data_IF_279931033333
#
_entry.id   IF_279931033333
#
_cell.length_a   1.000
_cell.length_b   1.000
_cell.length_c   1.000
_cell.angle_alpha   90.00
_cell.angle_beta   90.00
_cell.angle_gamma   90.00
#
_symmetry.space_group_name_H-M   'P 1'
#
loop_
_entity.id
_entity.type
_entity.pdbx_description
1 polymer ?
#
# COMPACT_ATOMS: atom_id res chain seq x y z
N UNK A 1 31.85 -3.54 5.76
CA UNK A 1 30.22 -2.75 6.23
C UNK A 1 30.10 -2.67 7.80
N UNK A 2 29.49 -1.49 8.51
CA UNK A 2 29.45 -1.69 9.61
C UNK A 2 28.02 -2.21 9.90
N UNK A 3 28.00 -3.40 10.92
CA UNK A 3 26.89 -3.93 11.27
C UNK A 3 25.18 -2.96 11.21
N UNK A 4 24.69 -3.27 11.20
CA UNK A 4 23.11 -2.75 11.35
C UNK A 4 22.81 -3.19 13.10
N UNK A 5 22.23 -2.54 13.66
CA UNK A 5 21.75 -2.42 15.24
C UNK A 5 20.62 -4.12 15.05
N UNK A 6 19.89 -4.17 13.91
CA UNK A 6 19.11 -5.18 13.74
C UNK A 6 20.40 -6.61 13.76
N UNK A 7 21.08 -6.78 13.65
CA UNK A 7 22.00 -8.17 13.08
C UNK A 7 22.86 -7.51 14.17
N UNK A 8 23.88 -6.67 15.05
CA UNK A 8 24.68 -6.29 16.18
C UNK A 8 23.68 -7.02 17.29
N UNK A 9 22.05 -7.19 17.29
CA UNK A 9 21.08 -7.47 18.46
C UNK A 9 20.85 -8.94 18.65
N UNK A 10 21.43 -9.64 17.61
CA UNK A 10 21.76 -10.91 17.65
C UNK A 10 22.92 -11.49 17.88
N UNK A 11 23.97 -10.37 17.87
CA UNK A 11 25.54 -11.08 18.29
C UNK A 11 25.25 -11.96 19.76
N UNK A 12 26.08 -12.92 19.95
CA UNK A 12 26.43 -13.10 20.99
C UNK A 12 27.65 -12.24 22.15
N UNK A 13 27.29 -12.21 22.90
CA UNK A 13 28.24 -11.14 24.24
C UNK A 13 29.70 -11.80 24.27
N UNK A 14 30.44 -11.42 23.31
CA UNK A 14 31.78 -11.91 23.73
C UNK A 14 33.10 -10.82 23.97
N UNK A 15 32.62 -9.54 24.75
CA UNK A 15 33.56 -8.75 24.69
C UNK A 15 34.16 -8.34 23.63
N UNK A 16 33.76 -8.02 22.05
CA UNK A 16 34.56 -8.04 20.65
C UNK A 16 34.21 -6.28 20.99
N UNK A 17 35.33 -5.96 19.87
CA UNK A 17 34.84 -4.70 19.75
C UNK A 17 34.21 -4.27 18.40
N UNK A 18 32.84 -3.56 18.33
CA UNK A 18 32.13 -2.74 17.60
C UNK A 18 31.77 -1.50 16.91
N UNK A 19 31.53 -0.87 16.46
CA UNK A 19 31.11 0.12 15.87
C UNK A 19 30.03 0.52 16.02
N UNK A 20 28.69 1.21 16.25
CA UNK A 20 27.71 1.52 16.38
C UNK A 20 27.01 2.70 15.57
N UNK A 21 26.14 2.73 14.56
CA UNK A 21 25.93 4.36 14.12
C UNK A 21 24.03 4.36 14.65
N UNK A 22 23.73 6.24 14.79
CA UNK A 22 22.39 5.98 14.19
C UNK A 22 22.06 7.16 15.26
N UNK A 23 20.65 7.29 15.26
CA UNK A 23 20.04 8.27 16.39
C UNK A 23 19.75 8.10 17.53
N UNK A 24 20.09 9.04 18.30
CA UNK A 24 19.71 9.14 19.83
C UNK A 24 17.91 9.40 19.90
N UNK A 25 17.57 8.16 20.78
CA UNK A 25 15.98 7.73 21.15
C UNK A 25 15.85 8.56 22.37
N UNK A 26 16.91 8.06 23.33
CA UNK A 26 16.68 8.32 24.43
C UNK A 26 18.11 8.34 25.12
N UNK A 27 18.18 9.22 26.05
CA UNK A 27 19.49 9.53 27.07
C UNK A 27 19.20 9.42 28.39
N UNK A 28 19.65 8.87 29.30
CA UNK A 28 19.17 8.77 31.05
C UNK A 28 20.65 8.29 31.59
N UNK A 29 20.92 8.78 33.12
CA UNK A 29 21.70 8.37 33.69
C UNK A 29 21.86 9.13 34.93
N UNK A 30 22.84 9.20 35.86
CA UNK A 30 23.31 9.27 36.94
C UNK A 30 24.91 10.44 36.73
N UNK A 31 25.57 10.50 38.11
CA UNK A 31 27.04 10.85 37.93
C UNK A 31 28.11 9.92 37.58
N UNK A 32 27.43 8.26 37.37
CA UNK A 32 28.35 7.60 37.16
C UNK A 32 28.26 7.05 35.71
N UNK A 33 27.42 6.82 35.67
CA UNK A 33 26.82 6.19 33.99
C UNK A 33 25.57 6.76 33.45
N UNK A 34 25.77 6.96 31.84
CA UNK A 34 25.27 7.10 30.95
C UNK A 34 24.23 6.31 30.25
N UNK A 35 23.11 6.02 30.05
CA UNK A 35 22.73 5.01 28.88
C UNK A 35 21.95 6.16 28.06
N UNK A 36 22.31 5.33 26.59
CA UNK A 36 21.87 6.39 25.14
C UNK A 36 21.01 5.05 24.60
N UNK A 37 19.77 4.93 24.93
CA UNK A 37 18.92 4.24 23.49
C UNK A 37 19.55 4.41 21.93
N UNK A 38 20.07 3.95 21.36
CA UNK A 38 20.43 4.18 19.82
C UNK A 38 19.34 3.37 18.67
N UNK A 39 19.16 3.63 17.79
CA UNK A 39 18.79 2.98 16.61
C UNK A 39 18.61 3.78 15.17
N UNK A 40 19.33 2.48 14.13
CA UNK A 40 19.30 2.99 13.09
C UNK A 40 18.26 2.80 11.98
N UNK A 41 17.13 2.26 12.64
CA UNK A 41 15.87 2.07 11.80
C UNK A 41 15.72 1.08 11.16
N UNK A 42 17.09 0.05 11.36
CA UNK A 42 17.00 -1.69 10.85
C UNK A 42 15.69 -2.31 11.57
N UNK A 43 15.41 -2.21 13.03
CA UNK A 43 14.71 -2.80 13.77
C UNK A 43 13.54 -1.78 14.49
N UNK A 44 12.65 -1.98 15.03
CA UNK A 44 12.03 -1.65 16.19
C UNK A 44 12.93 -1.40 17.68
N UNK A 45 13.47 -2.43 18.24
CA UNK A 45 14.29 -2.35 19.09
C UNK A 45 15.41 -1.36 18.82
N UNK A 46 15.76 -0.64 20.44
CA UNK A 46 17.04 0.07 20.35
C UNK A 46 18.20 -0.85 20.55
N UNK A 47 20.12 -0.56 20.30
CA UNK A 47 20.83 -1.26 21.48
C UNK A 47 20.72 0.14 22.18
N UNK A 48 21.31 -0.27 23.62
CA UNK A 48 21.50 0.67 24.59
C UNK A 48 23.36 0.29 24.46
N UNK A 49 23.81 1.87 25.02
CA UNK A 49 25.05 2.59 24.99
C UNK A 49 25.48 2.73 26.37
N UNK A 50 26.36 2.03 26.54
CA UNK A 50 26.59 2.54 28.14
C UNK A 50 27.90 2.69 28.58
N UNK A 51 28.10 4.40 29.09
CA UNK A 51 28.96 5.21 29.00
C UNK A 51 29.59 5.32 30.51
N UNK A 52 30.53 4.92 30.75
CA UNK A 52 31.08 4.74 32.82
C UNK A 52 31.55 6.37 32.54
N UNK A 53 31.59 6.74 33.33
CA UNK A 53 31.62 8.25 33.44
C UNK A 53 32.83 8.66 34.21
N UNK A 54 33.55 7.46 34.81
CA UNK A 54 34.70 7.14 35.53
C UNK A 54 36.15 6.93 34.69
N UNK A 55 35.79 6.18 33.44
CA UNK A 55 36.43 6.11 32.79
C UNK A 55 36.53 6.93 31.02
N UNK A 56 35.47 7.17 30.76
CA UNK A 56 35.17 7.99 29.74
C UNK A 56 35.39 9.14 29.30
N UNK A 57 36.56 9.48 28.59
CA UNK A 57 37.39 10.87 28.32
C UNK A 57 37.22 11.88 27.80
N UNK A 58 35.71 11.55 27.42
CA UNK A 58 35.50 13.25 26.20
C UNK A 58 33.96 13.54 27.06
N UNK A 59 33.85 13.78 28.34
CA UNK A 59 32.57 13.59 28.73
C UNK A 59 31.38 15.18 28.26
N UNK A 60 32.55 16.10 27.64
CA UNK A 60 31.61 17.22 27.56
C UNK A 60 30.62 17.07 25.74
N UNK A 61 31.36 15.93 25.11
CA UNK A 61 30.33 15.55 24.21
C UNK A 61 28.90 14.99 24.81
N UNK A 62 29.21 14.54 25.66
CA UNK A 62 27.63 14.14 25.96
C UNK A 62 26.56 15.24 26.30
N UNK A 63 26.95 16.61 26.61
CA UNK A 63 26.02 17.38 26.19
C UNK A 63 25.46 17.43 25.26
N UNK A 64 25.80 17.25 23.94
CA UNK A 64 25.64 17.37 22.61
C UNK A 64 24.36 16.45 22.07
N UNK A 65 25.15 15.22 23.14
CA UNK A 65 24.17 13.86 22.37
C UNK A 65 22.88 13.41 22.95
N UNK A 66 22.29 14.56 22.39
CA UNK A 66 20.54 14.86 22.79
C UNK A 66 19.58 13.92 21.73
N UNK A 67 18.29 13.71 22.37
CA UNK A 67 17.33 12.85 21.81
C UNK A 67 17.41 13.82 20.28
N UNK A 68 16.98 12.61 19.24
CA UNK A 68 17.34 13.09 17.95
C UNK A 68 18.95 13.27 17.35
N UNK A 69 19.76 13.51 18.25
CA UNK A 69 21.00 13.50 17.70
C UNK A 69 21.89 12.17 16.72
N UNK A 70 22.34 12.26 15.63
CA UNK A 70 23.05 11.20 15.14
C UNK A 70 24.37 11.10 15.17
N UNK A 71 24.86 9.85 15.96
CA UNK A 71 26.18 9.67 16.75
C UNK A 71 26.76 8.53 15.96
N UNK A 72 28.01 8.12 16.27
CA UNK A 72 29.08 7.24 16.00
C UNK A 72 29.44 6.61 17.24
N UNK A 73 29.45 5.61 17.83
CA UNK A 73 29.79 4.98 19.04
C UNK A 73 30.74 3.89 18.61
N UNK A 74 32.05 3.52 18.90
CA UNK A 74 32.77 2.65 19.15
C UNK A 74 33.09 2.24 20.75
N UNK A 75 33.14 0.81 20.58
CA UNK A 75 33.19 0.34 22.19
C UNK A 75 32.86 -1.34 21.95
N UNK A 76 32.81 -1.99 23.13
CA UNK A 76 32.70 -3.27 23.44
C UNK A 76 31.47 -3.96 23.09
N UNK A 77 31.00 -4.81 22.85
CA UNK A 77 29.79 -5.21 22.68
C UNK A 77 29.50 -6.35 24.33
N UNK A 78 29.10 -6.01 24.87
CA UNK A 78 28.82 -7.23 25.75
C UNK A 78 27.39 -7.74 26.59
N UNK A 79 27.34 -8.73 27.90
CA UNK A 79 26.21 -8.90 27.72
C UNK A 79 25.39 -8.55 28.62
N UNK A 80 23.61 -7.91 27.82
CA UNK A 80 23.21 -6.62 28.90
C UNK A 80 23.05 -7.19 30.81
N UNK A 81 23.29 -6.07 31.08
CA UNK A 81 22.68 -6.27 32.75
C UNK A 81 21.72 -5.92 32.33
N UNK A 82 20.82 -5.14 32.20
CA UNK A 82 19.69 -5.03 31.95
C UNK A 82 18.58 -6.26 31.31
N UNK A 83 16.76 -5.53 31.78
CA UNK A 83 15.99 -6.66 31.62
C UNK A 83 15.67 -6.45 30.18
N UNK A 84 15.32 -7.41 29.64
CA UNK A 84 14.75 -7.35 28.17
C UNK A 84 15.44 -6.96 26.93
N UNK A 85 17.12 -7.05 26.99
CA UNK A 85 17.75 -7.06 26.12
C UNK A 85 19.01 -8.09 26.43
N UNK A 86 19.58 -8.81 25.48
CA UNK A 86 20.49 -9.42 25.40
C UNK A 86 22.20 -9.16 25.50
N UNK A 87 22.23 -8.22 24.26
CA UNK A 87 23.72 -7.34 24.61
C UNK A 87 23.18 -6.15 24.81
N UNK A 88 24.76 -5.14 24.97
CA UNK A 88 25.04 -3.46 25.18
C UNK A 88 25.92 -3.44 24.95
N UNK A 89 26.32 -1.87 24.37
CA UNK A 89 27.44 -1.84 24.01
C UNK A 89 28.26 -0.82 24.99
N UNK A 90 29.15 -1.01 25.73
CA UNK A 90 29.80 -0.25 25.98
C UNK A 90 30.84 1.02 25.63
N UNK A 91 30.90 2.31 25.75
CA UNK A 91 31.27 2.91 24.73
C UNK A 91 32.66 3.38 25.44
N UNK A 92 33.86 3.39 24.27
CA UNK A 92 35.05 3.65 24.32
C UNK A 92 35.10 4.81 23.35
N UNK A 93 34.52 5.29 22.62
CA UNK A 93 34.24 6.75 22.21
C UNK A 93 33.40 6.80 21.59
N UNK A 94 32.61 8.16 21.51
CA UNK A 94 31.52 9.13 20.80
C UNK A 94 32.01 9.71 19.71
N UNK A 95 31.64 10.21 18.78
CA UNK A 95 31.93 10.61 16.87
C UNK A 95 30.38 11.39 17.34
N UNK A 96 29.90 13.15 17.33
CA UNK A 96 29.00 13.19 17.00
C UNK A 96 28.84 13.55 15.24
N UNK A 97 27.93 12.91 14.84
CA UNK A 97 27.87 13.21 13.40
C UNK A 97 26.61 15.02 13.21
N UNK A 98 25.95 14.70 14.01
CA UNK A 98 24.42 15.59 13.39
C UNK A 98 24.08 16.15 15.50
N UNK A 99 24.19 17.36 15.57
CA UNK A 99 23.18 17.59 16.64
C UNK A 99 21.66 17.97 16.77
N UNK A 100 21.21 17.59 17.66
CA UNK A 100 20.06 18.14 17.36
C UNK A 100 19.12 19.01 18.98
N UNK A 101 18.89 20.13 18.73
CA UNK A 101 18.65 21.34 19.85
C UNK A 101 17.25 20.56 20.40
N UNK A 102 17.28 20.26 21.71
CA UNK A 102 16.35 19.53 22.42
C UNK A 102 15.18 20.67 22.51
N UNK A 103 15.11 22.15 22.11
CA UNK A 103 14.03 22.78 22.33
C UNK A 103 13.24 22.76 21.22
N UNK A 104 14.35 22.52 20.22
CA UNK A 104 13.63 22.65 18.63
C UNK A 104 13.11 21.41 17.68
N UNK A 105 13.47 20.15 18.81
CA UNK A 105 13.40 18.93 18.09
C UNK A 105 12.05 18.53 18.07
N UNK A 106 11.38 18.00 17.02
CA UNK A 106 9.59 18.05 17.11
C UNK A 106 9.34 16.65 17.97
N UNK A 107 10.33 15.40 17.86
CA UNK A 107 9.65 14.28 17.88
C UNK A 107 10.49 13.99 19.89
N UNK A 108 10.14 14.53 21.04
CA UNK A 108 9.91 14.86 21.74
C UNK A 108 9.79 13.74 22.56
N UNK A 109 10.61 13.49 23.88
CA UNK A 109 9.74 11.65 24.96
C UNK A 109 8.64 11.61 25.48
N UNK A 110 7.45 12.38 24.18
CA UNK A 110 6.25 12.15 24.84
C UNK A 110 5.18 11.20 23.75
N UNK A 111 4.20 10.72 23.87
CA UNK A 111 2.94 11.08 22.78
C UNK A 111 2.85 11.71 21.90
N UNK A 112 2.73 11.21 20.70
CA UNK A 112 2.19 12.38 19.06
C UNK A 112 1.47 11.82 18.95
N UNK A 113 -0.23 12.89 18.43
CA UNK A 113 -0.87 12.39 17.76
C UNK A 113 -0.35 12.23 16.16
N UNK A 114 -1.26 10.89 15.71
CA UNK A 114 -0.92 11.24 14.41
C UNK A 114 -1.08 12.39 13.27
N UNK A 115 -2.18 13.30 13.08
CA UNK A 115 -2.32 14.22 12.73
C UNK A 115 -0.97 15.03 12.64
N UNK A 116 -0.13 15.36 13.74
CA UNK A 116 0.98 15.90 14.33
C UNK A 116 2.13 15.63 13.32
N UNK A 117 1.56 14.30 13.39
CA UNK A 117 3.10 13.27 12.80
C UNK A 117 2.87 13.25 11.50
N UNK A 118 1.25 13.61 10.95
CA UNK A 118 1.31 13.94 9.14
C UNK A 118 1.89 15.09 9.04
N UNK A 119 1.88 16.18 9.78
CA UNK A 119 2.65 17.60 9.57
C UNK A 119 3.90 17.71 9.62
N UNK A 120 4.65 16.41 10.12
CA UNK A 120 5.95 16.28 9.99
C UNK A 120 6.12 15.20 9.53
N UNK A 121 5.67 14.86 8.17
CA UNK A 121 6.04 13.73 7.20
C UNK A 121 7.34 13.54 7.22
N UNK A 122 7.77 14.54 6.77
CA UNK A 122 9.37 13.88 6.67
C UNK A 122 10.65 13.59 8.08
N UNK A 123 9.94 13.46 9.14
CA UNK A 123 10.95 13.19 10.08
C UNK A 123 9.91 12.20 11.02
N UNK A 124 8.43 11.92 10.78
CA UNK A 124 8.05 10.52 10.96
C UNK A 124 8.28 8.61 11.17
N UNK A 125 9.35 9.22 10.00
CA UNK A 125 9.72 7.43 10.04
C UNK A 125 10.82 7.49 11.18
N UNK A 126 11.17 8.24 11.95
CA UNK A 126 12.42 8.21 13.46
C UNK A 126 11.12 7.40 14.43
N UNK A 127 9.89 7.84 14.49
CA UNK A 127 9.24 7.56 15.20
C UNK A 127 9.16 5.60 14.85
N UNK A 128 8.70 4.93 16.10
CA UNK A 128 8.77 3.35 16.59
C UNK A 128 7.21 3.05 15.34
N UNK A 129 6.21 3.58 15.46
CA UNK A 129 4.87 3.08 14.63
C UNK A 129 5.36 3.29 13.08
N UNK A 130 5.83 4.39 13.03
CA UNK A 130 6.01 4.35 11.21
C UNK A 130 7.25 3.81 10.61
N UNK A 131 8.42 3.51 11.79
CA UNK A 131 9.51 3.13 11.49
C UNK A 131 9.03 1.21 11.40
N UNK A 132 8.27 0.93 12.13
CA UNK A 132 7.48 -0.51 11.86
C UNK A 132 6.68 -0.60 10.68
N UNK A 133 5.50 0.56 10.24
CA UNK A 133 4.99 0.73 9.04
C UNK A 133 5.67 0.76 7.44
N UNK A 134 6.60 1.50 7.76
CA UNK A 134 7.68 1.50 6.04
C UNK A 134 8.36 0.18 6.32
N UNK A 135 8.92 -0.59 7.41
CA UNK A 135 9.20 -1.89 6.93
C UNK A 135 8.67 -3.11 6.47
N UNK A 136 7.44 -3.28 7.27
CA UNK A 136 6.10 -3.99 6.40
C UNK A 136 6.05 -3.43 5.33
N UNK A 137 5.68 -2.10 4.88
CA UNK A 137 5.95 -1.52 3.75
C UNK A 137 6.93 -1.92 2.94
N UNK A 138 7.70 -1.97 2.81
CA UNK A 138 9.24 -2.57 2.34
C UNK A 138 8.90 -4.00 1.86
N UNK A 139 9.07 -4.79 3.37
CA UNK A 139 8.98 -6.57 3.00
C UNK A 139 7.62 -6.65 2.19
N UNK A 140 6.34 -5.97 1.89
CA UNK A 140 5.15 -6.30 1.31
C UNK A 140 5.78 -6.04 -0.17
N UNK A 141 6.18 -4.88 -0.07
CA UNK A 141 6.63 -4.68 -1.74
C UNK A 141 7.23 -5.84 -2.53
N UNK A 142 8.66 -6.19 -1.51
CA UNK A 142 9.19 -7.04 -2.41
C UNK A 142 8.32 -8.96 -1.85
N UNK A 143 7.77 -8.56 -1.25
CA UNK A 143 6.66 -9.91 -1.31
C UNK A 143 5.80 -10.27 -2.68
N UNK A 144 5.74 -9.38 -3.12
CA UNK A 144 4.58 -9.02 -4.43
C UNK A 144 5.58 -9.37 -4.99
N UNK A 145 6.88 -8.85 -5.91
CA UNK A 145 7.43 -9.24 -6.77
C UNK A 145 8.69 -10.37 -6.70
N UNK A 146 7.97 -11.01 -5.35
CA UNK A 146 8.43 -12.32 -5.24
C UNK A 146 7.92 -13.73 -5.95
N UNK A 147 6.62 -13.44 -5.22
CA UNK A 147 5.22 -13.98 -5.40
C UNK A 147 4.93 -14.35 -7.16
N UNK A 148 5.02 -12.73 -7.84
CA UNK A 148 4.69 -12.92 -9.27
C UNK A 148 5.97 -13.64 -10.26
N UNK A 149 7.25 -13.55 -9.75
CA UNK A 149 8.31 -13.72 -10.31
C UNK A 149 8.39 -15.28 -10.07
N UNK A 150 8.27 -15.72 -9.03
CA UNK A 150 8.32 -17.17 -8.90
C UNK A 150 7.26 -18.12 -9.99
N UNK A 151 6.37 -17.24 -9.82
CA UNK A 151 5.12 -18.00 -10.64
C UNK A 151 4.96 -17.39 -12.25
N UNK A 152 6.68 -17.09 -12.90
CA UNK A 152 7.14 -16.66 -13.89
C UNK A 152 6.06 -15.40 -14.91
N UNK A 153 5.40 -14.57 -13.96
CA UNK A 153 4.97 -13.33 -14.23
C UNK A 153 6.07 -12.36 -14.87
N UNK A 154 5.43 -11.54 -16.01
CA UNK A 154 6.50 -10.70 -16.59
C UNK A 154 5.86 -9.25 -15.65
N UNK A 155 7.12 -9.09 -15.06
CA UNK A 155 6.78 -7.62 -14.46
C UNK A 155 6.72 -6.22 -16.11
N UNK A 156 5.74 -5.64 -16.00
CA UNK A 156 5.50 -4.80 -17.05
C UNK A 156 5.01 -3.13 -15.98
N UNK A 157 6.34 -2.50 -17.20
CA UNK A 157 5.79 -0.77 -16.77
C UNK A 157 4.93 -0.61 -17.74
N UNK A 158 4.00 0.27 -17.50
CA UNK A 158 2.84 0.48 -18.13
C UNK A 158 2.95 2.12 -18.11
N UNK A 159 2.51 3.12 -18.86
CA UNK A 159 2.81 4.67 -18.58
C UNK A 159 2.08 4.92 -17.64
N UNK A 160 2.39 6.33 -17.33
CA UNK A 160 2.17 7.05 -16.15
C UNK A 160 1.43 8.28 -16.84
N UNK A 161 1.63 8.34 -17.66
CA UNK A 161 1.35 9.70 -18.30
C UNK A 161 0.39 8.96 -20.02
N UNK A 162 -1.09 9.23 -19.83
CA UNK A 162 -1.91 8.77 -20.59
C UNK A 162 -2.86 9.55 -21.18
N UNK A 163 -3.48 9.55 -22.54
CA UNK A 163 -4.28 9.49 -23.03
C UNK A 163 -5.83 9.03 -23.06
N UNK A 164 -5.85 8.06 -22.19
CA UNK A 164 -6.99 7.17 -22.08
C UNK A 164 -7.62 6.92 -20.85
N UNK A 165 -8.87 7.15 -20.43
CA UNK A 165 -9.51 6.82 -18.90
C UNK A 165 -9.85 5.81 -19.02
N UNK A 166 -9.19 4.51 -18.36
CA UNK A 166 -9.45 3.10 -18.14
C UNK A 166 -11.23 3.18 -17.41
N UNK A 167 -11.52 3.73 -16.67
CA UNK A 167 -12.36 3.83 -15.73
C UNK A 167 -13.43 4.19 -16.06
N UNK A 168 -13.59 5.51 -17.01
CA UNK A 168 -14.36 6.65 -17.79
C UNK A 168 -15.11 6.88 -17.15
N UNK A 169 -14.89 7.34 -16.04
CA UNK A 169 -15.39 8.28 -14.53
C UNK A 169 -14.91 8.87 -13.69
N UNK A 170 -12.69 8.77 -13.88
CA UNK A 170 -12.59 9.53 -13.26
C UNK A 170 -11.82 10.89 -13.20
N UNK A 171 -11.96 11.76 -12.34
CA UNK A 171 -11.76 12.93 -12.40
C UNK A 171 -9.40 12.88 -12.36
N UNK A 172 -9.30 12.54 -13.41
CA UNK A 172 -8.21 12.95 -13.83
C UNK A 172 -7.33 14.00 -13.48
N UNK A 173 -5.91 13.76 -13.50
CA UNK A 173 -4.96 15.54 -12.69
C UNK A 173 -4.21 15.51 -14.44
N UNK A 174 -4.45 16.58 -15.13
CA UNK A 174 -4.31 17.26 -16.27
C UNK A 174 -2.57 17.16 -16.54
N UNK A 175 -2.06 16.53 -17.02
CA UNK A 175 -0.58 16.73 -17.80
C UNK A 175 -0.53 17.69 -18.75
N UNK A 176 -0.18 18.72 -18.92
CA UNK A 176 0.32 20.16 -19.78
C UNK A 176 1.36 20.86 -19.23
N UNK A 177 2.01 21.37 -20.71
CA UNK A 177 3.18 22.46 -20.75
C UNK A 177 2.53 23.67 -21.31
N UNK A 178 1.39 23.66 -21.62
CA UNK A 178 0.64 25.13 -21.78
C UNK A 178 1.04 26.05 -20.84
N UNK A 179 0.69 26.94 -21.08
CA UNK A 179 0.89 28.13 -19.81
C UNK A 179 -0.98 28.00 -19.64
N UNK A 180 -1.30 28.01 -18.23
CA UNK A 180 -2.04 28.29 -17.72
C UNK A 180 -3.11 29.51 -17.53
N UNK A 181 -2.24 30.70 -17.66
CA UNK A 181 -2.50 31.99 -17.70
C UNK A 181 -3.29 32.88 -19.04
N UNK A 182 -2.66 31.83 -20.56
CA UNK A 182 -2.97 32.12 -21.90
C UNK A 182 -2.81 31.07 -22.22
N UNK A 183 -3.70 29.93 -22.26
CA UNK A 183 -3.62 28.82 -23.31
C UNK A 183 -3.75 29.41 -24.83
N UNK A 184 -2.88 28.38 -25.65
CA UNK A 184 -3.76 28.76 -26.96
C UNK A 184 -5.32 28.08 -27.51
N UNK A 185 -5.98 29.03 -27.98
CA UNK A 185 -7.01 28.37 -28.30
C UNK A 185 -7.55 28.17 -29.90
N UNK A 186 -8.44 27.36 -30.18
CA UNK A 186 -8.72 26.88 -31.63
C UNK A 186 -9.88 28.36 -31.48
N UNK A 187 -10.61 27.97 -33.12
CA UNK A 187 -11.65 28.97 -33.55
C UNK A 187 -12.72 29.21 -32.68
N UNK A 188 -13.31 27.86 -32.33
CA UNK A 188 -13.96 27.79 -31.51
C UNK A 188 -14.23 28.04 -29.96
N UNK A 189 -12.47 28.32 -29.67
CA UNK A 189 -12.51 28.95 -28.26
C UNK A 189 -12.23 27.89 -26.78
N UNK A 190 -12.01 26.72 -27.40
CA UNK A 190 -11.69 25.64 -26.77
C UNK A 190 -10.07 25.49 -26.78
N UNK A 191 -9.38 25.19 -25.61
CA UNK A 191 -7.97 24.89 -25.59
C UNK A 191 -6.99 24.16 -26.82
N UNK A 192 -6.29 24.29 -27.42
CA UNK A 192 -5.84 24.13 -28.51
C UNK A 192 -4.81 22.95 -28.47
N UNK A 193 -4.96 21.63 -27.91
CA UNK A 193 -4.01 20.89 -27.46
C UNK A 193 -2.94 20.28 -28.69
N UNK A 194 -3.09 20.49 -29.71
CA UNK A 194 -2.06 20.33 -30.87
C UNK A 194 -1.27 21.12 -30.91
N UNK A 195 -0.91 21.90 -29.68
CA UNK A 195 0.81 22.98 -29.66
C UNK A 195 1.01 22.74 -28.13
N UNK A 196 0.33 21.57 -27.22
CA UNK A 196 1.14 20.72 -26.24
C UNK A 196 2.01 19.85 -26.53
N UNK A 197 2.43 19.58 -25.56
CA UNK A 197 3.67 18.51 -25.78
C UNK A 197 3.49 17.22 -26.79
N UNK A 198 2.40 16.43 -25.83
CA UNK A 198 1.96 15.20 -26.94
C UNK A 198 0.92 15.68 -28.04
N UNK A 199 0.56 17.06 -28.12
CA UNK A 199 -0.16 17.24 -29.76
C UNK A 199 -1.63 16.66 -29.12
N UNK A 200 -2.20 16.57 -27.89
CA UNK A 200 -3.71 15.97 -27.07
C UNK A 200 -3.82 16.16 -25.75
N UNK A 201 -4.65 16.18 -25.37
CA UNK A 201 -4.89 16.04 -24.36
C UNK A 201 -4.40 14.62 -22.96
N UNK A 202 -3.65 14.86 -22.57
CA UNK A 202 -3.08 14.12 -21.55
C UNK A 202 -3.36 14.03 -19.97
N UNK A 203 -3.31 13.17 -18.99
CA UNK A 203 -3.24 12.97 -18.01
C UNK A 203 -2.32 11.99 -17.13
N UNK A 204 -2.46 12.04 -15.97
CA UNK A 204 -1.43 10.99 -14.91
C UNK A 204 -2.87 9.77 -14.76
N UNK A 205 -2.53 8.85 -15.15
CA UNK A 205 -3.14 7.52 -14.83
C UNK A 205 -4.31 6.56 -14.05
N UNK A 206 -5.23 6.19 -14.00
CA UNK A 206 -5.82 5.90 -13.03
C UNK A 206 -5.48 4.14 -12.97
N UNK A 207 -4.69 3.53 -13.79
CA UNK A 207 -4.56 1.94 -13.90
C UNK A 207 -3.64 1.93 -15.41
N UNK A 208 -2.85 1.07 -14.60
CA UNK A 208 -1.80 0.12 -16.09
C UNK A 208 -2.53 -1.09 -16.23
N UNK A 209 -4.18 -1.33 -15.96
CA UNK A 209 -5.05 -2.38 -16.97
C UNK A 209 -4.73 -2.26 -18.06
N UNK A 210 -5.54 -1.29 -18.89
CA UNK A 210 -5.49 -1.67 -20.69
C UNK A 210 -4.33 -1.81 -20.81
N UNK A 211 -3.34 -1.47 -20.65
CA UNK A 211 -1.87 -1.47 -21.36
C UNK A 211 -1.41 -3.08 -20.57
N UNK A 212 -1.35 -3.22 -19.54
CA UNK A 212 -1.43 -4.53 -19.04
C UNK A 212 -1.96 -5.46 -19.70
N UNK A 213 -3.37 -5.58 -20.18
CA UNK A 213 -3.92 -6.47 -20.85
C UNK A 213 -3.41 -6.95 -22.59
N UNK A 214 -2.69 -5.66 -23.06
CA UNK A 214 -1.75 -5.71 -24.17
C UNK A 214 -0.73 -7.05 -24.16
N UNK A 215 -0.17 -6.47 -23.12
CA UNK A 215 1.61 -7.24 -22.56
C UNK A 215 0.60 -8.94 -22.22
N UNK A 216 -0.14 -8.94 -21.39
CA UNK A 216 -0.40 -10.35 -21.09
C UNK A 216 -1.28 -11.29 -22.69
N UNK A 217 -1.86 -10.53 -23.32
CA UNK A 217 -2.21 -10.89 -25.06
C UNK A 217 -0.64 -11.30 -25.76
N UNK A 218 0.40 -11.06 -25.11
CA UNK A 218 1.60 -11.22 -26.31
C UNK A 218 2.46 -12.11 -25.30
N UNK A 219 2.57 -11.94 -23.93
CA UNK A 219 3.52 -12.52 -22.52
C UNK A 219 2.91 -13.67 -22.19
N UNK A 220 1.38 -13.68 -22.47
CA UNK A 220 0.53 -14.58 -21.47
C UNK A 220 0.27 -14.38 -19.81
N UNK A 221 0.92 -13.88 -18.94
CA UNK A 221 1.02 -13.53 -17.35
C UNK A 221 2.06 -12.63 -17.39
N UNK A 222 1.28 -11.20 -17.22
CA UNK A 222 2.13 -10.23 -16.24
C UNK A 222 1.72 -9.98 -15.45
N UNK A 223 2.16 -8.74 -14.63
CA UNK A 223 1.77 -7.75 -13.56
C UNK A 223 2.54 -6.59 -13.78
N UNK A 224 1.46 -5.32 -13.54
CA UNK A 224 2.15 -4.08 -12.87
C UNK A 224 2.26 -4.20 -11.69
N UNK A 225 3.02 -2.85 -10.80
CA UNK A 225 3.04 -2.62 -9.80
C UNK A 225 3.98 -1.16 -9.57
N UNK A 226 2.86 -0.07 -10.11
CA UNK A 226 3.04 0.78 -10.55
C UNK A 226 2.15 2.14 -9.63
N UNK A 227 2.25 3.67 -9.48
CA UNK A 227 1.78 4.54 -9.05
C UNK A 227 0.24 5.28 -10.20
N UNK A 228 -0.73 5.08 -9.17
CA UNK A 228 -1.72 5.52 -10.12
C UNK A 228 -2.63 6.78 -9.22
N UNK A 229 -3.32 7.60 -9.61
CA UNK A 229 -3.31 9.26 -9.64
C UNK A 229 -4.94 9.03 -9.92
N UNK A 230 -5.75 9.57 -8.40
CA UNK A 230 -7.16 10.30 -8.59
C UNK A 230 -7.22 11.32 -8.18
N UNK A 231 -8.15 12.39 -8.73
CA UNK A 231 -8.07 13.92 -8.68
C UNK A 231 -9.47 14.06 -7.63
N UNK A 232 -9.82 13.21 -7.12
CA UNK A 232 -11.19 12.88 -6.56
C UNK A 232 -11.35 13.91 -5.11
N UNK A 233 -12.34 14.64 -4.95
CA UNK A 233 -11.93 16.05 -3.79
C UNK A 233 -12.98 14.68 -2.53
N UNK A 234 -12.09 13.75 -2.74
CA UNK A 234 -12.79 12.93 -1.13
C UNK A 234 -11.26 13.07 0.02
N UNK A 235 -12.04 13.36 0.89
CA UNK A 235 -11.41 13.48 2.38
C UNK A 235 -11.80 12.44 3.25
N UNK A 236 -11.59 11.39 2.98
CA UNK A 236 -11.92 10.08 3.60
C UNK A 236 -10.69 8.82 4.33
N UNK A 237 -10.69 8.26 5.19
CA UNK A 237 -9.56 7.86 6.00
C UNK A 237 -8.82 6.54 4.47
N UNK A 238 -9.44 6.57 3.34
CA UNK A 238 -9.45 5.41 2.88
C UNK A 238 -9.04 5.75 1.52
N UNK A 239 -9.07 6.95 0.74
CA UNK A 239 -9.03 7.90 -0.26
C UNK A 239 -6.93 8.51 -0.44
N UNK A 240 -6.64 8.46 -1.13
CA UNK A 240 -5.55 9.35 -1.67
C UNK A 240 -5.54 9.38 -3.19
N UNK A 241 -4.85 10.93 -3.57
CA UNK A 241 -4.59 11.03 -4.85
C UNK A 241 -3.66 10.45 -5.26
N UNK A 242 -2.63 10.00 -5.25
CA UNK A 242 -1.93 9.34 -5.47
C UNK A 242 -1.75 7.91 -4.35
N UNK A 243 -1.12 6.79 -5.48
CA UNK A 243 -1.09 5.42 -4.21
C UNK A 243 -0.56 4.37 -5.68
N UNK A 244 -0.69 3.50 -5.06
CA UNK A 244 0.18 2.58 -6.06
C UNK A 244 -0.77 1.01 -6.00
N UNK A 245 -0.85 0.47 -7.01
CA UNK A 245 -1.85 -0.62 -7.74
C UNK A 245 -1.23 -1.79 -8.46
N UNK A 246 -1.04 -2.91 -8.02
CA UNK A 246 -0.78 -4.28 -8.75
C UNK A 246 -2.04 -4.82 -9.58
N UNK A 247 -1.54 -5.06 -10.00
CA UNK A 247 -2.73 -5.79 -11.56
C UNK A 247 -1.75 -6.52 -12.27
N UNK A 248 -2.03 -7.55 -12.10
CA UNK A 248 -1.78 -9.16 -12.74
C UNK A 248 -2.87 -9.10 -14.04
N UNK A 249 -2.57 -9.29 -15.09
CA UNK A 249 -3.42 -9.35 -15.77
C UNK A 249 -2.99 -11.07 -16.86
N UNK A 250 -3.93 -11.85 -17.21
CA UNK A 250 -3.05 -13.20 -17.18
C UNK A 250 -3.79 -14.05 -18.90
N UNK A 251 -3.55 -14.19 -19.52
CA UNK A 251 -4.22 -14.90 -20.80
C UNK A 251 -4.60 -16.19 -20.27
N UNK A 252 -5.72 -16.80 -21.07
CA UNK A 252 -6.21 -18.13 -20.95
C UNK A 252 -6.43 -18.74 -19.77
N UNK A 253 -6.74 -17.39 -18.60
CA UNK A 253 -7.60 -17.54 -17.24
C UNK A 253 -9.21 -16.97 -17.41
N UNK A 254 -9.89 -17.97 -16.89
CA UNK A 254 -11.50 -17.15 -16.60
C UNK A 254 -11.28 -16.42 -15.85
N UNK A 255 -12.76 -16.44 -14.62
CA UNK A 255 -13.08 -15.51 -13.68
C UNK A 255 -12.84 -16.95 -12.85
N UNK A 256 -12.56 -18.24 -12.72
CA UNK A 256 -12.34 -19.16 -11.51
C UNK A 256 -11.01 -19.17 -11.41
N UNK A 257 -10.18 -19.00 -12.32
CA UNK A 257 -8.49 -19.17 -12.10
C UNK A 257 -8.39 -17.83 -11.25
N UNK A 258 -9.14 -16.57 -11.87
CA UNK A 258 -8.58 -15.27 -11.48
C UNK A 258 -8.88 -15.39 -9.88
N UNK A 259 -9.97 -15.74 -9.53
CA UNK A 259 -10.59 -16.03 -7.56
C UNK A 259 -9.19 -16.74 -7.14
N UNK A 260 -8.96 -17.89 -7.96
CA UNK A 260 -8.10 -18.65 -7.18
C UNK A 260 -6.72 -17.72 -6.70
N UNK A 261 -6.70 -17.25 -7.89
CA UNK A 261 -5.28 -16.33 -8.26
C UNK A 261 -4.90 -15.39 -6.35
N UNK A 262 -6.13 -15.10 -6.61
CA UNK A 262 -6.43 -13.83 -6.09
C UNK A 262 -6.49 -14.06 -4.56
N UNK A 263 -6.71 -15.44 -4.18
CA UNK A 263 -6.83 -15.80 -2.71
C UNK A 263 -5.84 -16.44 -2.63
N UNK A 264 -4.85 -17.42 -3.52
CA UNK A 264 -3.41 -17.67 -2.70
C UNK A 264 -2.71 -16.66 -2.93
N UNK A 265 -2.36 -15.35 -4.12
CA UNK A 265 -1.77 -13.90 -3.94
C UNK A 265 -2.00 -13.82 -2.10
N UNK A 266 -3.47 -13.20 -1.85
CA UNK A 266 -3.48 -12.57 -0.67
C UNK A 266 -3.15 -13.44 0.59
N UNK A 267 -3.21 -15.07 0.43
CA UNK A 267 -2.90 -15.74 1.78
C UNK A 267 -1.32 -16.02 1.80
N UNK A 268 -0.64 -15.58 0.41
CA UNK A 268 0.64 -15.69 0.36
C UNK A 268 1.23 -14.45 1.41
N UNK A 269 0.62 -13.34 0.35
CA UNK A 269 1.21 -11.88 1.44
C UNK A 269 0.94 -11.84 2.54
N UNK A 270 0.08 -12.19 3.31
CA UNK A 270 -0.21 -12.46 4.70
C UNK A 270 0.85 -13.28 4.98
N UNK A 271 1.02 -14.37 5.33
CA UNK A 271 1.93 -15.27 5.43
C UNK A 271 3.35 -14.85 5.56
N UNK A 272 3.64 -14.69 4.17
CA UNK A 272 5.00 -13.26 4.40
C UNK A 272 4.96 -12.54 5.40
N UNK A 273 4.33 -11.38 5.52
CA UNK A 273 4.13 -10.65 6.60
C UNK A 273 4.29 -11.09 7.80
N UNK A 274 3.52 -12.36 8.42
CA UNK A 274 3.49 -12.86 9.47
C UNK A 274 5.16 -13.74 9.99
N UNK A 275 5.56 -14.35 9.07
CA UNK A 275 6.74 -14.50 9.08
C UNK A 275 7.96 -13.50 9.02
N UNK A 276 8.25 -12.68 7.92
CA UNK A 276 8.97 -12.36 7.86
C UNK A 276 9.17 -10.62 8.68
N UNK A 277 8.09 -9.82 9.19
CA UNK A 277 7.69 -8.79 9.85
C UNK A 277 7.17 -9.00 11.64
N UNK A 278 7.48 -10.21 12.24
CA UNK A 278 6.51 -10.78 13.08
C UNK A 278 7.22 -9.19 14.30
N UNK A 279 8.28 -8.75 14.97
CA UNK A 279 8.31 -7.99 15.76
C UNK A 279 7.72 -6.57 15.64
N UNK A 280 7.23 -6.27 14.09
CA UNK A 280 6.99 -5.36 13.69
C UNK A 280 5.94 -5.29 14.00
N UNK A 281 4.98 -6.44 13.65
CA UNK A 281 3.45 -6.88 13.43
C UNK A 281 2.87 -7.00 15.25
N UNK A 282 4.00 -7.73 15.92
CA UNK A 282 3.83 -7.75 17.32
C UNK A 282 3.72 -6.18 17.85
N UNK A 283 4.41 -5.25 17.83
CA UNK A 283 4.31 -4.11 18.03
C UNK A 283 2.93 -3.38 17.59
N UNK A 284 2.78 -3.38 16.32
CA UNK A 284 1.69 -2.99 15.70
C UNK A 284 0.64 -3.66 16.30
N UNK A 285 0.20 -5.22 16.49
CA UNK A 285 -1.14 -5.69 17.56
C UNK A 285 -1.26 -4.83 18.76
N UNK A 286 0.27 -4.84 19.21
CA UNK A 286 -0.07 -3.75 21.07
C UNK A 286 -0.10 -3.03 20.94
N UNK A 287 0.15 -1.35 19.78
CA UNK A 287 -0.12 -0.50 19.86
C UNK A 287 -1.42 0.21 19.09
N UNK A 288 -1.28 -0.46 18.76
CA UNK A 288 -2.54 0.60 17.40
C UNK A 288 -4.00 -0.92 17.10
N UNK A 289 -3.57 -2.29 17.33
CA UNK A 289 -4.85 -3.15 16.73
C UNK A 289 -4.81 -4.07 17.32
N UNK A 290 -5.88 -4.62 18.46
CA UNK A 290 -5.18 -5.36 19.53
C UNK A 290 -5.75 -7.09 18.93
N UNK A 291 -6.67 -6.97 17.79
CA UNK A 291 -7.08 -7.84 17.02
C UNK A 291 -6.00 -7.91 15.88
N UNK A 292 -5.54 -7.27 15.57
CA UNK A 292 -4.41 -7.56 13.73
C UNK A 292 -4.05 -8.79 13.49
N UNK A 293 -3.07 -9.54 14.70
CA UNK A 293 -2.33 -10.85 14.79
C UNK A 293 -3.59 -12.26 14.38
N UNK A 294 -5.27 -11.96 15.23
CA UNK A 294 -6.03 -12.84 15.06
C UNK A 294 -6.82 -12.67 13.56
N UNK A 295 -6.85 -11.76 13.14
CA UNK A 295 -7.50 -10.89 12.06
C UNK A 295 -6.88 -11.60 10.82
N UNK A 296 -5.44 -11.38 11.17
CA UNK A 296 -4.50 -11.97 9.40
C UNK A 296 -4.46 -13.39 10.15
N UNK A 297 -4.32 -14.34 10.80
CA UNK A 297 -4.79 -15.70 10.56
C UNK A 297 -5.99 -16.33 10.28
N UNK A 298 -6.87 -15.40 10.80
CA UNK A 298 -8.37 -15.54 10.13
C UNK A 298 -8.32 -15.59 8.28
N UNK A 299 -7.39 -14.96 7.65
CA UNK A 299 -7.95 -14.59 6.68
C UNK A 299 -6.65 -15.89 6.06
N UNK A 300 -5.46 -15.72 6.76
CA UNK A 300 -4.82 -17.39 6.21
C UNK A 300 -5.27 -18.90 6.30
N UNK A 301 -5.96 -19.21 7.50
CA UNK A 301 -6.46 -20.35 8.21
C UNK A 301 -7.95 -20.38 7.20
N UNK A 302 -8.52 -19.64 6.58
CA UNK A 302 -10.18 -19.82 5.99
C UNK A 302 -10.27 -19.89 4.18
N UNK A 303 -10.60 -21.21 4.12
CA UNK A 303 -11.13 -20.26 2.17
C UNK A 303 -12.34 -19.18 2.45
N UNK A 304 -11.60 -18.95 1.01
CA UNK A 304 -12.59 -17.55 0.70
C UNK A 304 -14.36 -18.21 0.43
N UNK A 305 -14.86 -17.32 0.84
CA UNK A 305 -16.48 -17.81 0.34
C UNK A 305 -16.22 -17.47 -1.09
N UNK A 306 -17.03 -17.90 -2.31
CA UNK A 306 -17.53 -17.57 -3.39
C UNK A 306 -18.98 -17.19 -3.62
N UNK A 307 -19.45 -16.16 -3.81
CA UNK A 307 -20.95 -15.85 -3.51
C UNK A 307 -21.33 -14.71 -4.71
N UNK A 308 -22.70 -15.19 -5.16
CA UNK A 308 -23.03 -13.95 -6.57
C UNK A 308 -23.55 -12.94 -5.39
N UNK A 309 -23.51 -11.97 -6.23
CA UNK A 309 -24.13 -10.24 -5.98
C UNK A 309 -25.27 -10.69 -5.82
N UNK A 310 -26.22 -11.16 -6.81
CA UNK A 310 -28.14 -11.38 -6.44
C UNK A 310 -28.00 -12.25 -4.95
N UNK A 311 -27.07 -12.71 -4.78
CA UNK A 311 -27.73 -14.28 -3.62
C UNK A 311 -27.02 -13.18 -1.66
N UNK A 312 -26.27 -12.44 -2.36
CA UNK A 312 -25.22 -11.57 -1.60
C UNK A 312 -26.74 -10.63 -0.65
N UNK A 313 -27.29 -10.09 -2.24
CA UNK A 313 -28.40 -8.48 -2.23
C UNK A 313 -29.15 -9.56 -1.41
N UNK A 314 -29.85 -10.57 -1.43
CA UNK A 314 -30.93 -11.60 -1.39
C UNK A 314 -30.29 -11.71 1.12
N UNK A 315 -29.31 -12.15 0.81
CA UNK A 315 -28.50 -12.41 2.64
C UNK A 315 -29.15 -11.09 2.97
N UNK A 316 -28.68 -9.71 2.25
CA UNK A 316 -28.58 -8.23 2.81
C UNK A 316 -30.29 -7.85 3.31
N UNK A 317 -31.09 -8.22 2.30
CA UNK A 317 -32.24 -7.58 2.84
C UNK A 317 -33.15 -8.11 3.57
N UNK A 318 -32.48 -9.95 3.91
CA UNK A 318 -33.42 -10.86 4.57
C UNK A 318 -32.95 -10.94 5.86
N UNK A 319 -31.45 -9.80 6.45
CA UNK A 319 -30.69 -10.27 7.51
C UNK A 319 -31.38 -9.27 8.89
N UNK A 320 -32.15 -8.04 8.34
CA UNK A 320 -33.29 -7.82 9.22
C UNK A 320 -32.58 -6.75 10.03
N UNK A 321 -31.11 -6.24 9.49
CA UNK A 321 -30.87 -4.98 10.16
C UNK A 321 -30.73 -3.97 9.03
N UNK A 322 -31.68 -2.67 9.70
CA UNK A 322 -30.82 -1.19 9.29
C UNK A 322 -29.59 -1.07 8.95
N UNK A 323 -29.83 -0.80 7.63
CA UNK A 323 -28.38 -0.29 6.63
C UNK A 323 -28.43 1.61 6.77
N UNK A 324 -27.27 1.87 6.61
CA UNK A 324 -27.35 4.10 6.53
C UNK A 324 -28.06 3.48 4.82
N UNK A 325 -27.17 3.04 4.14
CA UNK A 325 -27.50 2.81 2.62
C UNK A 325 -28.69 1.80 2.28
N UNK A 326 -29.80 2.05 1.49
CA UNK A 326 -30.36 0.85 1.01
C UNK A 326 -30.05 -0.18 0.44
N UNK A 327 -30.52 -1.31 0.71
CA UNK A 327 -29.51 -2.12 0.13
C UNK A 327 -31.15 -2.97 -1.10
N UNK A 328 -30.82 -2.69 -2.69
CA UNK A 328 -31.64 -3.56 -3.54
C UNK A 328 -30.73 -3.77 -4.43
N UNK A 329 -31.13 -4.98 -5.47
CA UNK A 329 -30.04 -5.35 -6.63
C UNK A 329 -30.36 -4.01 -7.86
N UNK A 330 -29.09 -4.20 -8.61
CA UNK A 330 -28.54 -3.16 -9.21
C UNK A 330 -28.00 -1.93 -8.40
N UNK A 331 -28.18 -2.01 -7.21
CA UNK A 331 -27.17 -0.92 -6.02
C UNK A 331 -25.58 -1.46 -6.44
N UNK A 332 -24.45 -0.22 -5.87
CA UNK A 332 -23.25 -0.15 -5.62
C UNK A 332 -23.21 -0.71 -4.19
N UNK A 333 -22.84 -2.35 -3.57
CA UNK A 333 -22.86 -2.35 -2.30
C UNK A 333 -21.66 -0.92 -1.11
N UNK A 334 -22.15 -0.82 -0.63
CA UNK A 334 -21.11 0.24 0.34
C UNK A 334 -20.50 -0.53 1.49
N UNK A 335 -19.52 0.15 1.98
CA UNK A 335 -18.58 -0.81 2.63
C UNK A 335 -19.12 -1.52 3.95
N UNK A 336 -20.47 -1.15 4.78
CA UNK A 336 -21.39 -1.68 5.87
C UNK A 336 -22.18 -2.54 5.05
N UNK A 337 -22.47 -3.22 3.83
CA UNK A 337 -22.65 -4.19 2.94
C UNK A 337 -22.23 -5.44 3.25
N UNK A 338 -20.80 -5.28 2.45
CA UNK A 338 -19.37 -5.62 2.19
C UNK A 338 -18.81 -6.33 3.45
N UNK A 339 -19.15 -5.65 4.56
CA UNK A 339 -18.46 -6.04 5.90
C UNK A 339 -19.56 -7.34 6.83
N UNK A 340 -21.13 -6.85 6.55
CA UNK A 340 -21.74 -7.47 6.85
C UNK A 340 -21.76 -8.96 6.74
N UNK A 341 -21.44 -9.08 5.16
CA UNK A 341 -21.19 -10.58 4.72
C UNK A 341 -20.20 -11.01 5.24
N UNK A 342 -19.26 -10.53 5.53
CA UNK A 342 -17.38 -11.24 5.88
C UNK A 342 -17.56 -11.22 7.51
N UNK A 343 -18.00 -10.31 8.40
CA UNK A 343 -17.96 -10.12 9.45
C UNK A 343 -19.21 -11.15 10.29
N UNK A 344 -20.22 -10.74 9.95
CA UNK A 344 -21.74 -11.65 10.35
C UNK A 344 -22.13 -12.69 10.06
N UNK A 345 -22.00 -12.49 8.64
CA UNK A 345 -23.12 -13.66 8.10
C UNK A 345 -22.34 -14.53 7.82
N UNK A 346 -21.09 -14.37 7.14
CA UNK A 346 -20.25 -16.00 7.03
C UNK A 346 -19.30 -16.38 7.11
N UNK A 347 -18.67 -15.20 8.29
CA UNK A 347 -17.59 -15.23 9.15
C UNK A 347 -16.36 -15.90 8.71
N UNK A 348 -16.05 -15.47 7.27
CA UNK A 348 -15.49 -15.54 6.83
C UNK A 348 -14.93 -14.69 5.47
N UNK A 349 -13.68 -14.81 4.77
CA UNK A 349 -13.61 -13.61 3.24
C UNK A 349 -14.63 -13.79 2.55
N UNK A 350 -14.89 -13.08 1.35
CA UNK A 350 -15.64 -13.42 0.65
C UNK A 350 -15.11 -13.06 -0.62
N UNK A 351 -15.55 -13.98 -1.98
CA UNK A 351 -15.29 -13.16 -3.24
C UNK A 351 -16.63 -13.00 -3.40
N UNK A 352 -17.31 -12.01 -3.85
CA UNK A 352 -18.45 -11.45 -4.48
C UNK A 352 -18.40 -11.15 -6.00
N UNK A 353 -19.42 -12.09 -6.69
CA UNK A 353 -18.94 -12.56 -8.81
C UNK A 353 -19.96 -11.99 -8.75
N UNK A 354 -20.61 -11.50 -10.31
CA UNK A 354 -21.68 -11.60 -11.37
C UNK A 354 -22.26 -10.15 -10.88
N UNK A 355 -21.75 -8.86 -10.81
CA UNK A 355 -22.34 -8.40 -10.84
C UNK A 355 -23.04 -7.45 -11.85
N UNK A 356 -24.24 -6.17 -11.62
CA UNK A 356 -25.15 -5.50 -12.29
C UNK A 356 -23.70 -5.00 -13.44
N UNK A 357 -24.54 -5.06 -14.26
CA UNK A 357 -23.53 -4.50 -15.59
C UNK A 357 -23.48 -3.10 -15.59
N UNK A 358 -24.61 -2.29 -14.98
CA UNK A 358 -24.69 -0.98 -15.20
C UNK A 358 -23.63 -0.17 -14.09
N UNK A 359 -23.38 -0.92 -13.58
CA UNK A 359 -22.31 -0.36 -12.05
C UNK A 359 -21.11 -1.03 -11.89
N UNK A 360 -20.45 -1.64 -13.12
CA UNK A 360 -19.09 -2.01 -13.74
C UNK A 360 -19.00 -1.17 -14.93
N UNK A 361 -17.09 -1.65 -15.36
CA UNK A 361 -16.58 -0.58 -16.46
C UNK A 361 -16.81 -1.61 -17.70
N UNK A 362 -16.50 -1.27 -18.74
CA UNK A 362 -16.90 -1.32 -19.80
C UNK A 362 -16.39 -2.75 -20.43
N UNK A 363 -15.14 -3.26 -20.52
CA UNK A 363 -14.36 -4.03 -20.17
C UNK A 363 -14.64 -5.45 -19.78
N UNK A 364 -15.74 -5.46 -18.48
CA UNK A 364 -15.62 -6.76 -18.18
C UNK A 364 -16.50 -7.91 -19.29
N UNK A 365 -16.29 -8.94 -19.31
CA UNK A 365 -17.65 -10.07 -19.51
C UNK A 365 -18.61 -9.72 -19.32
N UNK A 366 -19.74 -9.77 -20.37
CA UNK A 366 -20.54 -10.13 -20.14
C UNK A 366 -21.47 -11.21 -19.73
N UNK A 367 -22.03 -11.88 -19.01
CA UNK A 367 -22.61 -12.91 -18.77
C UNK A 367 -24.19 -13.39 -19.86
N UNK A 368 -24.14 -14.37 -20.16
CA UNK A 368 -25.47 -14.85 -21.26
C UNK A 368 -26.88 -14.05 -20.87
N UNK A 369 -27.15 -14.00 -19.67
CA UNK A 369 -28.34 -13.21 -19.05
C UNK A 369 -28.52 -11.81 -19.52
N UNK A 370 -27.44 -11.12 -20.15
CA UNK A 370 -27.32 -10.01 -20.79
C UNK A 370 -27.38 -8.74 -19.53
N UNK A 371 -27.33 -9.34 -18.48
CA UNK A 371 -27.58 -8.42 -17.14
C UNK A 371 -26.28 -7.79 -16.25
N UNK A 372 -25.74 -9.25 -16.35
CA UNK A 372 -24.29 -9.23 -14.88
C UNK A 372 -23.62 -9.61 -16.02
N UNK A 373 -22.29 -8.88 -15.31
CA UNK A 373 -20.90 -9.16 -15.40
C UNK A 373 -20.09 -10.22 -14.76
N UNK A 374 -19.03 -10.71 -15.30
CA UNK A 374 -18.10 -11.62 -14.62
C UNK A 374 -17.17 -10.80 -14.11
N UNK A 375 -17.52 -9.92 -12.91
CA UNK A 375 -16.91 -8.79 -12.20
C UNK A 375 -16.77 -10.07 -10.67
N UNK A 376 -15.48 -9.72 -10.25
CA UNK A 376 -15.41 -10.44 -8.94
C UNK A 376 -14.57 -9.23 -7.87
N UNK A 377 -14.94 -9.09 -6.43
CA UNK A 377 -14.53 -8.17 -5.56
C UNK A 377 -13.95 -9.06 -4.57
N UNK A 378 -13.10 -8.90 -3.60
CA UNK A 378 -12.67 -9.90 -3.03
C UNK A 378 -12.61 -8.80 -1.08
N UNK A 379 -13.35 -9.23 -0.32
CA UNK A 379 -13.99 -8.80 0.84
C UNK A 379 -13.30 -9.32 1.85
N UNK A 380 -12.85 -8.26 2.57
CA UNK A 380 -11.94 -8.36 3.39
C UNK A 380 -12.69 -8.23 5.23
N UNK A 381 -12.54 -8.22 5.92
CA UNK A 381 -12.84 -7.86 7.50
C UNK A 381 -12.45 -6.11 7.48
N UNK A 382 -13.25 -5.32 8.20
CA UNK A 382 -12.83 -4.31 8.60
C UNK A 382 -12.42 -3.20 7.74
N UNK A 383 -12.15 -3.71 6.20
CA UNK A 383 -11.58 -3.07 5.19
C UNK A 383 -13.11 -3.08 3.97
N UNK A 384 -13.93 -4.28 3.82
CA UNK A 384 -14.30 -4.24 2.93
C UNK A 384 -13.99 -4.78 1.35
N UNK A 385 -13.90 -4.13 0.43
CA UNK A 385 -12.89 -4.31 -1.22
C UNK A 385 -11.43 -4.49 -0.50
N UNK A 386 -11.22 -5.28 -0.94
CA UNK A 386 -9.48 -5.01 -1.17
C UNK A 386 -8.98 -5.22 -2.46
N UNK A 387 -9.55 -6.18 -3.32
CA UNK A 387 -9.29 -6.42 -4.68
C UNK A 387 -10.30 -6.55 -5.22
N UNK A 388 -10.69 -5.46 -6.52
CA UNK A 388 -11.39 -5.77 -7.56
C UNK A 388 -10.75 -6.22 -9.11
N UNK A 389 -11.72 -7.10 -9.56
CA UNK A 389 -11.29 -7.81 -10.72
C UNK A 389 -12.40 -8.24 -11.58
N UNK A 390 -12.10 -8.81 -12.82
CA UNK A 390 -12.97 -9.75 -13.74
C UNK A 390 -12.60 -10.36 -15.03
N UNK A 391 -13.21 -11.47 -15.35
CA UNK A 391 -12.89 -11.78 -16.33
C UNK A 391 -13.35 -10.77 -18.02
N UNK A 392 -12.50 -10.51 -19.04
CA UNK A 392 -12.26 -9.42 -19.93
C UNK A 392 -12.77 -9.90 -20.39
N UNK A 393 -13.69 -9.02 -21.57
CA UNK A 393 -14.59 -8.87 -22.62
C UNK A 393 -13.56 -9.58 -24.27
N UNK A 394 -13.64 -10.83 -24.43
CA UNK A 394 -12.91 -11.17 -25.61
C UNK A 394 -13.67 -10.69 -27.00
N UNK A 395 -14.66 -10.65 -26.98
CA UNK A 395 -15.27 -10.50 -28.17
C UNK A 395 -15.05 -9.11 -28.94
N UNK A 396 -14.55 -9.02 -29.79
CA UNK A 396 -14.29 -7.51 -30.44
C UNK A 396 -15.86 -6.86 -30.60
N UNK A 397 -16.98 -7.58 -31.09
CA UNK A 397 -18.31 -7.18 -31.39
C UNK A 397 -19.16 -6.31 -30.00
N UNK A 398 -18.95 -7.58 -29.21
CA UNK A 398 -19.23 -7.19 -27.69
C UNK A 398 -18.93 -5.79 -27.02
N UNK A 399 -17.49 -6.03 -26.96
CA UNK A 399 -16.93 -4.81 -26.70
C UNK A 399 -16.90 -3.66 -27.29
N UNK A 400 -16.71 -3.61 -28.28
CA UNK A 400 -17.44 -2.45 -29.52
C UNK A 400 -18.90 -1.83 -29.30
N UNK A 401 -20.17 -2.71 -29.07
CA UNK A 401 -21.30 -2.51 -28.65
C UNK A 401 -21.08 -1.79 -27.28
N UNK A 402 -20.75 -2.03 -26.21
CA UNK A 402 -20.24 -1.77 -24.97
C UNK A 402 -19.65 -0.37 -24.90
N UNK A 403 -18.48 -0.18 -25.71
CA UNK A 403 -17.80 0.87 -25.23
C UNK A 403 -19.23 2.08 -25.94
N UNK A 404 -19.62 2.15 -27.25
CA UNK A 404 -20.52 2.47 -27.51
C UNK A 404 -21.84 2.94 -26.88
N UNK A 405 -22.46 1.93 -25.76
CA UNK A 405 -23.81 1.88 -24.61
C UNK A 405 -22.97 3.35 -23.53
N UNK A 406 -21.52 3.06 -23.72
CA UNK A 406 -21.48 3.98 -22.36
C UNK A 406 -20.93 5.37 -22.76
N UNK A 407 -21.39 5.84 -24.04
CA UNK A 407 -21.04 7.35 -25.09
C UNK A 407 -19.75 7.27 -24.53
N UNK A 408 -18.53 6.35 -24.97
CA UNK A 408 -17.70 6.25 -25.52
C UNK A 408 -17.19 5.96 -26.86
N UNK A 409 -16.26 6.83 -27.38
CA UNK A 409 -15.31 6.76 -28.86
C UNK A 409 -14.68 5.64 -28.88
N UNK A 410 -15.00 4.83 -30.21
CA UNK A 410 -13.47 3.61 -30.32
C UNK A 410 -11.94 4.09 -30.51
N UNK A 411 -12.35 5.62 -31.32
CA UNK A 411 -11.34 6.17 -31.55
C UNK A 411 -10.38 6.17 -29.84
N UNK A 412 -10.47 6.21 -28.79
CA UNK A 412 -10.28 6.45 -27.46
C UNK A 412 -9.54 5.28 -27.09
N UNK A 413 -9.69 4.46 -27.42
CA UNK A 413 -9.61 3.30 -26.83
C UNK A 413 -9.29 2.03 -28.43
N UNK A 414 -9.38 2.58 -29.44
CA UNK A 414 -8.88 2.08 -30.96
C UNK A 414 -7.76 0.64 -30.79
N UNK A 415 -6.75 0.75 -30.04
CA UNK A 415 -5.33 -0.14 -29.64
C UNK A 415 -5.64 -1.09 -28.77
N UNK A 416 -6.82 -0.91 -27.95
CA UNK A 416 -7.27 -2.07 -27.02
C UNK A 416 -8.16 -2.86 -27.45
N UNK A 417 -9.03 -2.17 -28.70
CA UNK A 417 -9.96 -3.22 -29.17
C UNK A 417 -9.36 -3.44 -30.45
N UNK A 418 -8.35 -3.23 -31.11
CA UNK A 418 -7.29 -4.18 -31.89
C UNK A 418 -6.72 -5.66 -31.38
N UNK A 419 -6.56 -5.43 -30.10
CA UNK A 419 -6.60 -6.73 -29.08
C UNK A 419 -7.55 -7.84 -29.47
N UNK A 420 -8.69 -7.50 -29.97
CA UNK A 420 -9.98 -8.13 -30.12
C UNK A 420 -9.74 -8.53 -31.32
N UNK A 421 -9.48 -7.80 -32.16
CA UNK A 421 -9.67 -8.06 -33.14
C UNK A 421 -8.65 -9.43 -34.31
N UNK A 422 -7.31 -9.53 -33.56
CA UNK A 422 -6.32 -9.97 -33.96
C UNK A 422 -5.85 -11.08 -32.98
N UNK A 423 -6.59 -12.50 -32.91
CA UNK A 423 -5.59 -13.08 -31.96
C UNK A 423 -6.25 -12.99 -30.61
N UNK A 424 -7.82 -12.67 -30.25
CA UNK A 424 -8.41 -12.65 -28.92
C UNK A 424 -8.02 -13.72 -28.26
N UNK A 425 -7.68 -13.86 -26.92
CA UNK A 425 -8.26 -15.06 -26.44
C UNK A 425 -9.08 -14.40 -25.12
N UNK A 426 -8.95 -15.60 -24.31
CA UNK A 426 -10.12 -15.39 -23.03
C UNK A 426 -8.83 -15.00 -21.74
N UNK A 427 -9.22 -13.96 -20.96
CA UNK A 427 -8.04 -13.38 -20.07
C UNK A 427 -8.88 -12.76 -18.96
N UNK A 428 -8.25 -12.64 -18.02
CA UNK A 428 -8.99 -11.96 -16.57
C UNK A 428 -7.29 -11.21 -15.87
N UNK A 429 -8.01 -10.48 -15.19
CA UNK A 429 -6.86 -9.56 -13.84
C UNK A 429 -7.13 -9.14 -12.99
N UNK A 430 -7.10 -8.42 -12.15
CA UNK A 430 -7.73 -7.51 -11.06
C UNK A 430 -7.00 -6.75 -10.68
N UNK A 431 -7.03 -5.61 -9.63
CA UNK A 431 -6.21 -4.57 -8.96
C UNK A 431 -5.95 -4.44 -7.85
N UNK A 432 -5.17 -4.73 -7.20
CA UNK A 432 -4.99 -4.21 -5.91
C UNK A 432 -3.99 -3.23 -5.43
N UNK A 433 -4.91 -2.48 -4.18
CA UNK A 433 -4.46 -1.02 -3.52
C UNK A 433 -3.47 -1.37 -3.10
N UNK A 434 -2.34 -1.28 -3.26
CA UNK A 434 -1.07 -1.40 -1.71
C UNK A 434 -1.19 -1.06 -0.60
N UNK A 435 -2.07 0.58 -0.62
CA UNK A 435 -1.91 0.64 0.47
C UNK A 435 -3.18 0.40 1.39
N UNK A 436 -4.01 -0.09 0.73
CA UNK A 436 -5.48 -0.80 1.65
C UNK A 436 -4.74 -1.71 1.83
N UNK A 437 -4.07 -2.85 1.36
CA UNK A 437 -2.93 -4.08 1.74
C UNK A 437 -2.71 -3.42 2.99
N UNK A 438 -1.73 -2.67 2.63
CA UNK A 438 -1.14 -2.13 4.43
C UNK A 438 -1.83 -1.70 5.40
N UNK A 439 -2.71 -1.20 4.99
CA UNK A 439 -3.77 -0.45 5.96
C UNK A 439 -4.48 -2.11 6.88
N UNK A 440 -4.82 -3.42 5.99
CA UNK A 440 -5.22 -4.53 6.42
C UNK A 440 -4.20 -5.09 7.20
N UNK A 441 -2.68 -5.09 6.96
CA UNK A 441 -1.54 -5.57 7.63
C UNK A 441 -1.28 -4.89 8.77
N UNK A 442 -0.93 -3.71 8.82
CA UNK A 442 -0.77 -3.19 9.51
C UNK A 442 -1.64 -2.87 10.94
N UNK A 443 -2.97 -2.62 10.70
CA UNK A 443 -4.02 -2.85 11.45
C UNK A 443 -3.84 -0.94 11.94
N UNK A 444 -3.24 0.35 10.89
CA UNK A 444 -4.13 1.59 10.90
C UNK A 444 -5.00 2.16 10.02
N UNK A 445 -5.34 3.03 10.74
CA UNK A 445 -7.01 3.53 10.56
C UNK A 445 -7.16 4.36 9.14
N UNK A 446 -5.57 4.71 8.91
CA UNK A 446 -5.91 5.97 8.20
C UNK A 446 -5.11 5.37 7.00
N UNK A 447 -5.58 5.27 6.26
CA UNK A 447 -4.25 5.51 4.49
C UNK A 447 -3.28 6.74 4.11
N UNK A 448 -3.40 7.10 4.91
CA UNK A 448 -2.48 8.53 4.74
C UNK A 448 -1.05 8.19 6.11
N UNK A 449 -1.34 7.50 6.90
CA UNK A 449 -0.47 6.46 7.86
C UNK A 449 0.53 5.25 7.30
N UNK A 450 0.14 4.67 5.98
CA UNK A 450 1.04 3.92 5.08
C UNK A 450 1.47 4.26 4.30
N UNK A 451 1.52 5.54 3.90
CA UNK A 451 2.21 5.73 2.56
C UNK A 451 3.15 6.79 3.19
N UNK A 452 4.78 6.89 2.67
CA UNK A 452 5.81 8.16 3.26
C UNK A 452 5.23 9.31 3.34
N UNK A 453 4.65 9.89 2.16
CA UNK A 453 4.09 10.88 1.83
C UNK A 453 2.96 11.36 1.11
N UNK A 454 1.94 11.45 2.00
CA UNK A 454 0.33 11.12 1.42
C UNK A 454 0.01 12.32 0.52
N UNK A 455 -0.73 12.13 -0.25
CA UNK A 455 -1.35 13.74 -1.47
C UNK A 455 -3.04 13.43 -1.11
N UNK A 456 -3.35 13.90 -1.15
CA UNK A 456 -4.87 14.51 -0.50
C UNK A 456 -4.75 15.44 -0.94
N UNK A 457 -6.58 16.24 -0.63
CA UNK A 457 -6.99 17.13 -1.68
C UNK A 457 -6.28 18.56 -0.12
N UNK A 458 -5.43 19.96 -0.68
CA UNK A 458 -4.90 20.43 -0.28
C UNK A 458 -3.91 20.20 0.50
N UNK A 459 -3.03 19.12 0.44
CA UNK A 459 -1.41 18.44 0.69
C UNK A 459 -1.23 18.13 -0.25
N UNK A 460 0.10 18.83 -0.63
CA UNK A 460 1.45 18.15 -1.37
C UNK A 460 2.40 18.61 -0.81
N UNK A 461 2.75 18.66 0.33
CA UNK A 461 3.80 19.29 1.04
C UNK A 461 4.98 18.42 1.04
N UNK A 462 6.05 17.88 0.89
CA UNK A 462 7.48 17.40 0.81
C UNK A 462 7.23 16.61 -0.42
#
# INVERSE_FOLDING_TARGET
MTPRIAEILRLEAKEQSITVKGWVRTKRGNKNVAFIALNDGSCAANIQIVVDLATFSNEEILKSVTTGACVRVDGKLVASQGAGQGVEVLAETIELYGAADPETYPLQKKGHSLEFLRDIAHLRPRTNTFGAVLRIRHAMAFAIHQYFNERKFFYLHTPIITGSDCEGAGQMFNVSTLSMDNPPRTEEGAIDYTQDFFGKPCNLTVSGQLEGELGAMSLGQIYTFGPTFRAENSNTPRHLAEFWMIEPEMAFYELEDNMDLAEDFLKYLIKYALTNCTEDLEFMNKMWDKELLERLNFVVDNDFIRLDYTEGVEILKACGRKFEFPVDWGCDLQSEHERYLVEEHFKKPVILINYPKEIKSFYMKQNEDGKTVRAMDVLFPKIGEIIGGSEREADFGKLSARVKELDMTEEDVWWYLDTRRWGSAPHSGFGLGFERLLLFVTGMANIRDVIPFPRTPNNAEF
#
